data_IF_737045275290
#
_entry.id   IF_737045275290
#
_cell.length_a   1.000
_cell.length_b   1.000
_cell.length_c   1.000
_cell.angle_alpha   90.00
_cell.angle_beta   90.00
_cell.angle_gamma   90.00
#
_symmetry.space_group_name_H-M   'P 1'
#
loop_
_entity.id
_entity.type
_entity.pdbx_description
1 polymer ?
#
# COMPACT_ATOMS: atom_id res chain seq x y z
N UNK A 1 4.20 -36.47 16.17
CA UNK A 1 4.59 -35.50 16.64
C UNK A 1 2.96 -34.74 16.25
N UNK A 2 2.65 -33.28 17.72
CA UNK A 2 1.90 -32.52 17.00
C UNK A 2 2.24 -31.43 16.47
N UNK A 3 1.24 -31.15 15.92
CA UNK A 3 1.64 -29.79 15.03
C UNK A 3 2.01 -28.41 15.65
N UNK A 4 2.57 -28.03 14.80
CA UNK A 4 3.04 -26.59 15.48
C UNK A 4 1.93 -25.53 15.26
N UNK A 5 1.14 -25.01 16.51
CA UNK A 5 0.40 -23.89 16.71
C UNK A 5 0.76 -22.71 17.01
N UNK A 6 0.77 -21.53 16.76
CA UNK A 6 1.36 -20.21 16.60
C UNK A 6 0.01 -19.27 17.56
N UNK A 7 0.28 -19.43 18.56
CA UNK A 7 -0.72 -18.63 19.54
C UNK A 7 -1.49 -16.96 18.87
N UNK A 8 -0.48 -16.38 18.19
CA UNK A 8 -0.90 -14.93 17.70
C UNK A 8 -1.42 -15.16 16.09
N UNK A 9 -1.49 -16.53 15.47
CA UNK A 9 -2.12 -16.40 14.20
C UNK A 9 -2.95 -15.47 13.59
N UNK A 10 -4.23 -15.29 14.61
CA UNK A 10 -5.17 -14.31 14.27
C UNK A 10 -4.55 -13.02 14.16
N UNK A 11 -4.05 -12.70 15.17
CA UNK A 11 -3.35 -11.10 15.13
C UNK A 11 -2.52 -11.01 13.75
N UNK A 12 -1.66 -12.63 13.44
CA UNK A 12 -1.01 -12.04 11.77
C UNK A 12 -1.66 -11.49 10.93
N UNK A 13 -3.02 -12.41 10.92
CA UNK A 13 -3.73 -12.87 9.89
C UNK A 13 -4.66 -11.39 9.63
N UNK A 14 -5.04 -10.70 10.61
CA UNK A 14 -5.11 -9.29 11.18
C UNK A 14 -3.96 -8.39 10.58
N UNK A 15 -3.03 -8.08 10.91
CA UNK A 15 -2.31 -7.94 10.18
C UNK A 15 -1.84 -7.56 9.18
N UNK A 16 -2.10 -8.89 8.27
CA UNK A 16 -1.75 -9.04 6.86
C UNK A 16 -2.90 -7.87 6.42
N UNK A 17 -4.24 -8.51 6.77
CA UNK A 17 -5.73 -8.02 6.13
C UNK A 17 -5.59 -6.22 6.23
N UNK A 18 -4.73 -5.98 7.66
CA UNK A 18 -4.69 -4.22 7.46
C UNK A 18 -3.48 -4.19 6.44
N UNK A 19 -2.43 -4.41 5.99
CA UNK A 19 -1.40 -4.19 4.92
C UNK A 19 -1.76 -3.74 3.25
N UNK A 20 -2.68 -5.10 3.39
CA UNK A 20 -3.27 -5.42 2.00
C UNK A 20 -4.48 -4.15 2.15
N UNK A 21 -5.40 -4.13 2.95
CA UNK A 21 -6.01 -2.65 3.11
C UNK A 21 -5.24 -1.29 2.59
N UNK A 22 -4.46 -0.98 3.40
CA UNK A 22 -3.50 0.06 3.14
C UNK A 22 -2.68 -0.10 2.20
N UNK A 23 -2.67 -0.95 1.23
CA UNK A 23 -1.85 -1.44 -0.58
C UNK A 23 -3.05 -0.61 -1.40
N UNK A 24 -4.75 -0.82 -1.11
CA UNK A 24 -5.55 -0.90 -1.81
C UNK A 24 -5.57 0.81 -1.62
N UNK A 25 -5.27 0.92 -0.53
CA UNK A 25 -5.72 2.85 -0.18
C UNK A 25 -5.01 3.60 -0.97
N UNK A 26 -3.61 3.31 -0.90
CA UNK A 26 -2.45 3.88 -1.65
C UNK A 26 -2.43 3.89 -3.46
N UNK A 27 -3.09 2.85 -3.93
CA UNK A 27 -3.03 2.75 -5.06
C UNK A 27 -4.48 3.43 -5.71
N UNK A 28 -5.24 3.54 -4.56
CA UNK A 28 -6.82 4.80 -5.20
C UNK A 28 -6.17 5.75 -4.79
N UNK A 29 -5.39 6.04 -4.02
CA UNK A 29 -5.15 7.82 -3.87
C UNK A 29 -3.99 7.90 -5.23
N UNK A 30 -3.04 7.21 -5.44
CA UNK A 30 -2.20 6.99 -6.60
C UNK A 30 -3.23 7.49 -7.91
N UNK A 31 -4.12 6.37 -8.27
CA UNK A 31 -4.87 6.47 -9.39
C UNK A 31 -5.68 8.08 -9.33
N UNK A 32 -6.07 8.60 -8.34
CA UNK A 32 -6.87 10.19 -8.06
C UNK A 32 -5.93 11.08 -8.64
N UNK A 33 -4.44 10.88 -8.43
CA UNK A 33 -3.69 11.59 -8.52
C UNK A 33 -3.06 11.56 -9.82
N UNK A 34 -3.24 10.39 -10.80
CA UNK A 34 -2.78 10.41 -11.95
C UNK A 34 -3.79 11.09 -12.59
N UNK A 35 -5.32 11.32 -12.48
CA UNK A 35 -6.78 11.02 -13.05
C UNK A 35 -6.72 12.75 -13.19
N UNK A 36 -6.29 13.22 -11.26
CA UNK A 36 -6.43 14.82 -11.56
C UNK A 36 -5.35 15.56 -12.36
N UNK A 37 -4.24 14.59 -12.77
CA UNK A 37 -2.92 15.34 -13.33
C UNK A 37 -3.38 15.44 -14.70
N UNK A 38 -4.15 14.33 -15.21
CA UNK A 38 -4.64 14.20 -17.06
C UNK A 38 -5.57 15.48 -16.77
N UNK A 39 -6.42 15.61 -15.63
CA UNK A 39 -7.18 16.67 -16.01
C UNK A 39 -7.01 18.49 -16.31
N UNK A 40 -5.64 18.21 -15.48
CA UNK A 40 -4.84 19.59 -15.33
C UNK A 40 -4.80 19.92 -16.88
N UNK A 41 -4.24 18.76 -17.47
CA UNK A 41 -3.30 18.95 -18.33
C UNK A 41 -4.45 19.32 -20.04
N UNK A 42 -5.75 18.65 -19.65
CA UNK A 42 -6.91 18.65 -20.43
C UNK A 42 -7.01 20.20 -20.73
N UNK A 43 -7.55 20.45 -19.10
CA UNK A 43 -7.51 22.36 -18.89
C UNK A 43 -6.33 23.57 -19.15
N UNK A 44 -5.38 23.06 -19.20
CA UNK A 44 -4.28 23.97 -19.73
C UNK A 44 -4.43 23.69 -21.44
N UNK A 45 -4.66 22.48 -22.09
CA UNK A 45 -4.85 22.97 -23.79
C UNK A 45 -5.95 23.65 -23.59
N UNK A 46 -7.25 23.30 -23.18
CA UNK A 46 -8.17 23.98 -23.54
C UNK A 46 -7.92 25.50 -23.34
N UNK A 47 -7.41 25.95 -22.30
CA UNK A 47 -7.12 27.28 -21.66
C UNK A 47 -5.81 28.13 -23.12
N UNK A 48 -5.23 27.27 -23.61
CA UNK A 48 -4.06 27.43 -24.61
C UNK A 48 -5.11 27.76 -25.93
N UNK A 49 -6.15 26.51 -26.11
CA UNK A 49 -6.63 26.68 -27.16
C UNK A 49 -7.82 27.98 -27.18
N UNK A 50 -8.42 28.49 -25.94
CA UNK A 50 -9.55 29.50 -26.39
C UNK A 50 -8.39 30.90 -26.35
N UNK A 51 -7.52 30.71 -25.56
CA UNK A 51 -6.60 31.77 -25.67
C UNK A 51 -6.05 32.21 -26.97
N UNK A 52 -5.93 30.82 -27.65
CA UNK A 52 -5.30 31.41 -29.13
C UNK A 52 -6.54 31.87 -30.35
N UNK A 53 -7.64 30.56 -30.19
CA UNK A 53 -9.25 31.77 -30.53
C UNK A 53 -9.05 32.92 -30.64
N UNK A 54 -9.15 33.45 -29.18
CA UNK A 54 -9.36 35.16 -29.01
C UNK A 54 -8.62 35.76 -29.51
N UNK A 55 -6.89 35.36 -29.82
CA UNK A 55 -5.85 36.34 -30.45
C UNK A 55 -6.75 36.08 -32.20
N UNK A 56 -7.30 35.10 -32.83
CA UNK A 56 -6.97 35.18 -34.05
C UNK A 56 -8.21 35.13 -34.75
N UNK A 57 -9.18 35.00 -33.96
CA UNK A 57 -10.92 35.21 -34.13
C UNK A 57 -11.31 36.33 -33.67
N UNK A 58 -11.22 37.04 -32.24
CA UNK A 58 -11.62 38.64 -32.25
C UNK A 58 -11.68 39.42 -32.67
N UNK A 59 -12.45 39.74 -33.82
CA UNK A 59 -12.24 41.07 -34.38
C UNK A 59 -12.91 42.45 -34.05
N UNK A 60 -14.10 42.06 -33.38
CA UNK A 60 -14.50 43.00 -32.19
C UNK A 60 -14.33 43.14 -31.10
N UNK A 61 -14.85 43.86 -30.04
CA UNK A 61 -15.37 44.29 -29.03
C UNK A 61 -15.81 42.85 -28.25
N UNK A 62 -17.37 42.72 -29.34
CA UNK A 62 -18.05 41.68 -28.79
C UNK A 62 -18.36 40.41 -28.73
N UNK A 63 -16.95 40.07 -29.50
CA UNK A 63 -16.00 38.74 -29.39
C UNK A 63 -15.08 38.10 -27.97
N UNK A 64 -14.84 39.62 -27.81
CA UNK A 64 -13.81 39.51 -26.47
C UNK A 64 -14.82 39.30 -25.05
N UNK A 65 -15.89 39.94 -25.10
CA UNK A 65 -17.02 39.83 -23.83
C UNK A 65 -17.40 38.26 -24.42
N UNK A 66 -17.55 37.87 -25.23
CA UNK A 66 -18.21 36.38 -25.22
C UNK A 66 -16.72 35.46 -24.79
N UNK A 67 -15.79 35.82 -25.05
CA UNK A 67 -14.54 34.71 -24.80
C UNK A 67 -13.89 35.05 -23.50
N UNK A 68 -13.81 35.76 -22.69
CA UNK A 68 -13.83 36.18 -21.54
C UNK A 68 -14.25 35.42 -20.03
N UNK A 69 -15.59 35.59 -20.14
CA UNK A 69 -16.12 34.41 -19.43
C UNK A 69 -15.47 33.01 -19.18
N UNK A 70 -15.58 32.16 -20.22
CA UNK A 70 -14.50 30.60 -21.03
C UNK A 70 -13.64 30.92 -20.23
N UNK A 71 -12.46 31.75 -20.67
CA UNK A 71 -11.41 31.87 -20.08
C UNK A 71 -10.93 31.87 -18.75
N UNK A 72 -11.72 33.10 -17.88
CA UNK A 72 -11.91 32.98 -16.80
C UNK A 72 -12.23 31.78 -15.90
N UNK A 73 -13.67 30.84 -16.23
CA UNK A 73 -13.93 29.93 -16.08
C UNK A 73 -12.72 28.42 -15.74
N UNK A 74 -12.40 28.74 -17.09
CA UNK A 74 -10.98 27.28 -17.05
C UNK A 74 -9.70 27.99 -16.53
N UNK A 75 -9.71 29.00 -16.01
CA UNK A 75 -8.52 29.18 -15.23
C UNK A 75 -9.25 29.09 -13.72
N UNK A 76 -10.42 29.52 -13.39
CA UNK A 76 -10.68 28.87 -12.22
C UNK A 76 -10.93 27.50 -11.77
N UNK A 77 -10.78 26.57 -12.79
CA UNK A 77 -11.08 25.24 -12.86
C UNK A 77 -10.23 24.33 -12.68
N UNK A 78 -8.77 25.53 -13.50
CA UNK A 78 -7.40 25.13 -13.26
C UNK A 78 -6.62 24.99 -12.05
N UNK A 79 -6.75 26.62 -11.15
CA UNK A 79 -6.57 26.67 -10.17
C UNK A 79 -7.35 25.40 -9.27
N UNK A 80 -8.61 25.03 -9.11
CA UNK A 80 -9.08 24.11 -8.32
C UNK A 80 -8.05 23.19 -8.52
N UNK A 81 -7.95 22.56 -9.68
CA UNK A 81 -7.36 21.51 -10.15
C UNK A 81 -6.15 21.45 -9.39
N UNK A 82 -5.42 22.54 -9.24
CA UNK A 82 -3.87 22.53 -8.45
C UNK A 82 -3.96 22.43 -7.15
N UNK A 83 -4.76 23.04 -6.65
CA UNK A 83 -5.13 22.78 -4.99
C UNK A 83 -5.37 21.37 -5.03
N UNK A 84 -6.05 20.45 -5.74
CA UNK A 84 -6.55 19.29 -5.86
C UNK A 84 -5.77 18.75 -5.39
N UNK A 85 -4.36 18.89 -6.46
CA UNK A 85 -3.42 17.67 -7.16
C UNK A 85 -2.17 17.88 -5.19
N UNK A 86 -2.70 19.37 -4.82
CA UNK A 86 -1.59 19.11 -3.78
C UNK A 86 -2.26 18.12 -2.29
N UNK A 87 -3.61 18.47 -2.20
CA UNK A 87 -4.50 17.32 -1.43
C UNK A 87 -4.00 15.92 -1.86
N UNK A 88 -4.36 15.65 -2.66
CA UNK A 88 -3.91 14.24 -3.72
C UNK A 88 -2.51 13.91 -3.09
N UNK A 89 -1.82 14.50 -3.61
CA UNK A 89 -0.28 14.28 -3.07
C UNK A 89 0.26 13.67 -1.77
N UNK A 90 -0.55 15.26 -1.14
CA UNK A 90 -0.64 14.59 1.06
C UNK A 90 -1.23 13.43 1.28
N UNK A 91 -2.26 13.46 0.60
CA UNK A 91 -3.05 11.84 0.37
C UNK A 91 -2.05 10.55 0.39
N UNK A 92 -1.41 10.82 -0.76
CA UNK A 92 -0.29 9.44 -1.41
C UNK A 92 0.51 9.32 -0.67
N UNK A 93 1.22 10.37 0.24
CA UNK A 93 2.51 10.60 1.32
C UNK A 93 1.72 9.70 2.41
N UNK A 94 0.58 10.42 3.12
CA UNK A 94 0.13 10.13 4.12
C UNK A 94 -0.16 7.99 3.91
N UNK A 95 -1.20 7.88 2.70
CA UNK A 95 -0.98 6.48 2.77
C UNK A 95 0.49 5.46 2.59
N UNK A 96 1.35 6.09 2.10
CA UNK A 96 2.61 5.36 1.78
C UNK A 96 3.13 5.08 3.29
N UNK A 97 3.23 6.45 4.16
CA UNK A 97 3.29 5.92 5.95
C UNK A 97 2.73 5.01 6.44
N UNK A 98 1.59 5.32 6.30
CA UNK A 98 0.53 3.54 6.98
C UNK A 98 0.90 2.54 6.14
N UNK A 99 0.76 2.24 4.81
CA UNK A 99 1.52 1.26 4.95
C UNK A 99 2.92 0.56 5.04
N UNK A 100 3.54 1.14 5.21
CA UNK A 100 5.28 1.42 5.70
C UNK A 100 5.06 1.12 7.29
N UNK A 101 3.83 1.47 8.18
CA UNK A 101 3.77 1.16 9.20
C UNK A 101 3.15 -0.32 9.56
N UNK A 102 2.41 -0.71 8.69
CA UNK A 102 1.05 -1.77 8.73
C UNK A 102 2.24 -3.01 8.45
N UNK A 103 3.18 -2.75 7.20
CA UNK A 103 4.36 -3.89 6.90
C UNK A 103 5.10 -3.94 7.89
N UNK A 104 5.49 -3.27 8.64
CA UNK A 104 6.39 -3.47 9.71
C UNK A 104 5.68 -4.16 11.04
N UNK A 105 4.68 -3.78 11.09
CA UNK A 105 3.65 -4.57 12.65
C UNK A 105 3.64 -5.78 11.83
N UNK A 106 3.23 -6.01 10.73
CA UNK A 106 2.75 -7.71 10.19
C UNK A 106 4.40 -8.21 10.43
N UNK A 107 5.53 -7.38 10.32
CA UNK A 107 6.56 -8.35 9.62
C UNK A 107 7.25 -8.66 11.41
N UNK A 108 6.90 -7.93 12.25
CA UNK A 108 7.41 -8.08 13.79
C UNK A 108 6.46 -9.25 14.06
N UNK A 109 5.31 -9.60 13.98
CA UNK A 109 4.75 -10.47 14.24
C UNK A 109 4.90 -12.17 13.42
N UNK A 110 5.28 -11.98 11.97
CA UNK A 110 5.80 -12.93 11.35
C UNK A 110 7.52 -13.08 12.12
N UNK A 111 8.11 -12.53 12.34
CA UNK A 111 9.49 -12.95 12.98
C UNK A 111 9.55 -13.51 14.12
N UNK A 112 8.32 -12.90 15.32
CA UNK A 112 7.90 -13.77 16.61
C UNK A 112 7.31 -15.16 15.73
N UNK A 113 6.73 -15.01 15.11
CA UNK A 113 5.97 -16.63 14.77
C UNK A 113 7.43 -17.75 14.42
N UNK A 114 8.07 -17.29 13.22
CA UNK A 114 9.42 -17.77 12.65
C UNK A 114 10.41 -18.21 14.36
N UNK A 115 10.77 -17.86 14.79
CA UNK A 115 11.51 -17.54 16.45
C UNK A 115 10.62 -18.81 17.43
N UNK A 116 9.47 -18.96 17.61
CA UNK A 116 8.77 -20.03 18.07
C UNK A 116 8.42 -21.27 17.35
N UNK A 117 8.63 -21.48 15.88
CA UNK A 117 8.53 -22.72 14.85
C UNK A 117 10.37 -23.28 15.52
N UNK A 118 11.24 -22.07 14.92
CA UNK A 118 12.57 -22.97 15.79
C UNK A 118 12.77 -23.00 16.67
N UNK A 119 11.96 -22.76 18.28
CA UNK A 119 12.01 -23.38 19.21
C UNK A 119 11.32 -24.65 19.08
N UNK A 120 9.93 -24.85 18.69
CA UNK A 120 9.30 -25.79 18.74
C UNK A 120 9.50 -27.18 17.77
N UNK A 121 10.42 -27.02 16.79
CA UNK A 121 11.61 -27.44 15.85
C UNK A 121 13.15 -28.18 16.99
N UNK A 122 13.44 -26.97 17.49
CA UNK A 122 14.59 -27.67 18.30
C UNK A 122 14.00 -28.59 19.60
N UNK A 123 13.21 -28.46 20.28
CA UNK A 123 12.46 -28.83 21.17
C UNK A 123 12.16 -30.43 20.84
N UNK A 124 11.66 -30.34 19.63
CA UNK A 124 10.98 -31.68 19.35
C UNK A 124 11.90 -32.58 18.68
N UNK A 125 13.19 -32.16 18.09
CA UNK A 125 14.20 -32.50 18.11
C UNK A 125 15.25 -33.35 19.23
N UNK A 126 15.19 -32.58 20.17
CA UNK A 126 15.51 -32.85 21.12
C UNK A 126 15.31 -33.98 21.93
N UNK A 127 13.88 -33.90 22.17
CA UNK A 127 12.75 -35.02 22.41
C UNK A 127 13.08 -36.28 21.81
N UNK A 128 12.82 -36.32 20.36
CA UNK A 128 12.94 -37.66 19.60
C UNK A 128 14.62 -37.96 20.09
N UNK A 129 15.83 -37.24 19.79
CA UNK A 129 17.53 -37.76 20.42
C UNK A 129 16.99 -38.62 21.56
N UNK A 130 16.46 -37.86 23.03
CA UNK A 130 16.37 -38.79 24.09
C UNK A 130 15.80 -39.95 23.76
N UNK A 131 14.59 -40.11 23.38
CA UNK A 131 13.84 -40.97 22.74
C UNK A 131 14.63 -41.95 22.40
N UNK A 132 15.28 -41.84 21.11
CA UNK A 132 16.38 -42.75 20.37
C UNK A 132 16.88 -43.57 21.49
N UNK A 133 17.80 -42.75 21.93
CA UNK A 133 18.92 -43.05 22.55
C UNK A 133 18.01 -44.09 24.08
N UNK A 134 17.06 -43.25 24.59
CA UNK A 134 16.39 -44.21 25.38
C UNK A 134 16.08 -46.04 24.92
N UNK A 135 15.52 -46.12 23.74
CA UNK A 135 15.22 -47.09 23.09
C UNK A 135 16.08 -48.33 22.44
N UNK A 136 17.85 -47.19 22.43
CA UNK A 136 18.89 -48.16 22.00
C UNK A 136 19.92 -48.48 23.72
N UNK A 137 19.22 -48.44 23.99
CA UNK A 137 19.86 -48.36 25.55
C UNK A 137 19.25 -49.57 25.74
N UNK A 138 17.67 -49.50 26.21
CA UNK A 138 16.92 -50.83 26.41
C UNK A 138 17.41 -51.87 25.52
N UNK A 139 17.27 -51.53 24.23
CA UNK A 139 17.73 -52.98 23.27
C UNK A 139 19.37 -53.14 23.48
N UNK A 140 20.22 -52.77 23.73
CA UNK A 140 21.50 -53.33 24.28
C UNK A 140 21.49 -54.22 25.56
N UNK A 141 20.61 -53.49 26.50
CA UNK A 141 20.38 -54.28 28.05
C UNK A 141 20.12 -55.72 27.69
N UNK A 142 18.48 -56.07 26.35
CA UNK A 142 17.96 -56.74 25.82
C UNK A 142 18.98 -58.31 25.11
N UNK A 143 20.23 -57.58 24.68
CA UNK A 143 21.13 -58.30 24.26
C UNK A 143 22.32 -59.00 24.97
N UNK A 144 22.59 -58.13 25.64
CA UNK A 144 23.33 -58.95 26.84
C UNK A 144 22.80 -59.62 27.89
N UNK A 145 21.99 -59.80 28.24
CA UNK A 145 21.67 -60.57 29.61
C UNK A 145 20.50 -61.62 29.11
#
# INVERSE_FOLDING_TARGET
MPPFRFRLQQVLNYRERLEDEAKLALARAESALAAERLRLKRLEEDLETARSSLRQEARCAADFWLWQPYVQRLTEQRAASLRRLDELAAAVASCQKQLQQRSMERRLVDKLRHRHLQRHTYEENRRDQCNLDETATLAYCRRDG
#
